data_IF_240824444803
#
_entry.id   IF_240824444803
#
_cell.length_a   1.000
_cell.length_b   1.000
_cell.length_c   1.000
_cell.angle_alpha   90.00
_cell.angle_beta   90.00
_cell.angle_gamma   90.00
#
_symmetry.space_group_name_H-M   'P 1'
#
loop_
_entity.id
_entity.type
_entity.pdbx_description
1 polymer ?
#
# COMPACT_ATOMS: atom_id res chain seq x y z
N UNK A 1 -10.00 -29.65 3.86
CA UNK A 1 -10.18 -28.52 5.22
C UNK A 1 -10.74 -27.04 4.29
N UNK A 2 -11.71 -26.21 5.37
CA UNK A 2 -12.28 -25.40 5.04
C UNK A 2 -10.97 -23.75 5.37
N UNK A 3 -11.17 -22.92 4.76
CA UNK A 3 -10.83 -21.56 5.00
C UNK A 3 -10.45 -21.65 5.96
N UNK A 4 -11.49 -21.63 6.90
CA UNK A 4 -11.18 -21.29 8.68
C UNK A 4 -10.69 -21.55 8.78
N UNK A 5 -10.72 -23.40 8.90
CA UNK A 5 -9.76 -24.30 9.66
C UNK A 5 -8.31 -23.94 9.55
N UNK A 6 -7.76 -23.45 7.65
CA UNK A 6 -6.93 -23.06 7.44
C UNK A 6 -5.80 -22.00 7.99
N UNK A 7 -6.84 -21.34 7.79
CA UNK A 7 -6.38 -19.79 9.01
C UNK A 7 -6.16 -19.88 10.08
N UNK A 8 -7.11 -20.51 10.71
CA UNK A 8 -6.71 -20.90 12.12
C UNK A 8 -5.69 -21.24 12.57
N UNK A 9 -5.06 -22.69 11.79
CA UNK A 9 -3.55 -23.47 11.54
C UNK A 9 -2.93 -22.51 11.74
N UNK A 10 -2.74 -21.92 10.73
CA UNK A 10 -1.56 -20.89 10.33
C UNK A 10 -1.45 -19.96 10.88
N UNK A 11 -2.24 -19.62 11.41
CA UNK A 11 -2.21 -18.48 12.62
C UNK A 11 -1.57 -18.91 13.99
N UNK A 12 -2.05 -19.93 14.06
CA UNK A 12 -1.45 -20.55 15.51
C UNK A 12 -0.46 -20.82 15.53
N UNK A 13 0.48 -21.56 14.20
CA UNK A 13 1.39 -21.39 13.84
C UNK A 13 2.63 -20.33 14.15
N UNK A 14 2.16 -19.28 13.36
CA UNK A 14 2.88 -17.81 13.77
C UNK A 14 2.70 -17.32 14.81
N UNK A 15 1.66 -17.25 15.50
CA UNK A 15 1.50 -16.87 16.36
C UNK A 15 2.49 -18.12 18.32
N UNK A 16 2.77 -18.78 17.72
CA UNK A 16 3.74 -19.59 18.62
C UNK A 16 4.87 -19.32 18.40
N UNK A 17 5.00 -18.65 16.98
CA UNK A 17 6.83 -18.09 16.93
C UNK A 17 7.52 -17.17 17.89
N UNK A 18 8.57 -17.12 18.53
CA UNK A 18 9.17 -16.34 19.43
C UNK A 18 9.14 -15.01 19.23
N UNK A 19 8.75 -14.28 20.11
CA UNK A 19 8.52 -13.07 20.25
C UNK A 19 7.14 -12.22 19.19
N UNK A 20 6.67 -13.19 18.82
CA UNK A 20 5.26 -12.59 18.27
C UNK A 20 4.46 -12.60 19.50
N UNK A 21 3.42 -11.23 19.38
CA UNK A 21 2.86 -10.52 20.20
C UNK A 21 1.42 -10.65 19.74
N UNK A 22 1.33 -10.31 18.53
CA UNK A 22 -0.59 -10.40 17.43
C UNK A 22 -0.03 -10.90 16.38
N UNK A 23 -1.28 -11.48 15.77
CA UNK A 23 -1.24 -12.38 14.10
C UNK A 23 -2.70 -11.74 13.83
N UNK A 24 -2.27 -10.95 12.36
CA UNK A 24 -3.29 -10.31 12.10
C UNK A 24 -3.36 -11.09 10.31
N UNK A 25 -4.58 -11.14 9.75
CA UNK A 25 -5.19 -11.35 8.63
C UNK A 25 -5.93 -9.75 7.94
N UNK A 26 -5.01 -9.60 6.52
CA UNK A 26 -4.66 -8.46 5.69
C UNK A 26 -5.72 -8.71 4.41
N UNK A 27 -5.01 -7.82 3.81
CA UNK A 27 -5.38 -7.65 2.10
C UNK A 27 -6.93 -8.17 1.83
N UNK A 28 -7.38 -8.75 0.94
CA UNK A 28 -8.23 -8.95 0.03
C UNK A 28 -9.75 -10.01 1.22
N UNK A 29 -8.99 -10.77 1.77
CA UNK A 29 -9.91 -11.75 2.51
C UNK A 29 -10.24 -10.79 4.44
N UNK A 30 -9.33 -9.75 4.48
CA UNK A 30 -9.66 -9.24 5.97
C UNK A 30 -10.88 -8.22 4.97
N UNK A 31 -11.03 -7.72 4.17
CA UNK A 31 -11.74 -6.87 3.20
C UNK A 31 -13.15 -7.63 3.03
N UNK A 32 -13.33 -8.67 3.02
CA UNK A 32 -14.24 -9.26 2.05
C UNK A 32 -14.46 -9.48 0.43
N UNK A 33 -13.35 -8.70 -0.26
CA UNK A 33 -13.59 -8.44 -1.71
C UNK A 33 -12.73 -9.70 -2.23
N UNK A 34 -12.28 -10.56 -1.89
CA UNK A 34 -11.41 -11.69 -2.30
C UNK A 34 -12.01 -12.57 -3.18
N UNK A 35 -11.42 -13.39 -3.87
CA UNK A 35 -12.02 -14.26 -4.36
C UNK A 35 -10.97 -15.60 -4.53
N UNK A 36 -11.38 -17.11 -4.93
CA UNK A 36 -11.06 -18.75 -4.79
C UNK A 36 -9.60 -18.50 -4.88
N UNK A 37 -8.68 -17.19 -6.02
CA UNK A 37 -7.26 -17.65 -6.11
C UNK A 37 -6.51 -16.48 -5.77
N UNK A 38 -7.26 -15.74 -4.46
CA UNK A 38 -6.84 -14.34 -3.65
C UNK A 38 -6.16 -15.34 -3.06
N UNK A 39 -4.58 -14.20 -2.77
CA UNK A 39 -3.71 -15.16 -1.64
C UNK A 39 -3.97 -14.81 -0.24
N UNK A 40 -3.60 -14.95 0.69
CA UNK A 40 -4.16 -15.07 1.86
C UNK A 40 -2.79 -13.94 2.68
N UNK A 41 -3.03 -12.59 2.95
CA UNK A 41 -1.72 -11.56 3.68
C UNK A 41 -1.95 -11.86 5.13
N UNK A 42 -1.20 -12.50 5.78
CA UNK A 42 -0.49 -12.12 7.36
C UNK A 42 0.18 -11.27 7.62
N UNK A 43 0.28 -11.08 8.85
CA UNK A 43 1.17 -9.93 9.31
C UNK A 43 1.81 -10.75 11.38
N UNK A 44 2.86 -10.61 11.58
CA UNK A 44 3.46 -11.11 12.54
C UNK A 44 3.28 -9.88 13.27
N UNK A 45 3.48 -9.42 14.55
CA UNK A 45 3.41 -8.03 15.28
C UNK A 45 4.26 -8.62 16.70
N UNK A 46 5.46 -7.75 16.31
CA UNK A 46 6.70 -8.49 17.71
C UNK A 46 7.06 -7.46 18.36
N UNK A 47 7.56 -7.33 19.18
CA UNK A 47 8.58 -6.06 20.42
C UNK A 47 10.06 -6.90 20.14
N UNK A 48 10.81 -5.70 20.09
CA UNK A 48 12.08 -6.06 20.55
C UNK A 48 12.65 -7.14 19.07
N UNK A 49 13.34 -8.35 19.39
CA UNK A 49 14.08 -9.20 18.72
C UNK A 49 13.02 -10.02 18.04
N UNK A 50 12.87 -10.24 16.89
CA UNK A 50 12.34 -11.19 15.42
C UNK A 50 13.26 -11.76 14.99
N UNK A 51 13.58 -13.32 15.11
CA UNK A 51 14.35 -14.12 14.05
C UNK A 51 13.57 -14.64 13.03
N UNK A 52 13.80 -14.46 12.16
CA UNK A 52 13.30 -14.82 10.39
C UNK A 52 13.42 -16.24 10.29
N UNK A 53 14.69 -16.80 10.80
CA UNK A 53 15.07 -18.33 11.13
C UNK A 53 14.48 -19.15 11.57
N UNK A 54 13.15 -18.71 12.68
CA UNK A 54 12.48 -19.44 13.22
C UNK A 54 11.03 -19.25 12.57
N UNK A 55 10.63 -18.16 11.57
CA UNK A 55 9.55 -18.52 10.36
C UNK A 55 9.92 -19.65 9.34
N UNK A 56 11.49 -19.53 8.72
CA UNK A 56 11.65 -20.53 7.95
C UNK A 56 11.62 -21.82 8.49
N UNK A 57 11.87 -22.19 9.85
CA UNK A 57 12.42 -23.70 10.63
C UNK A 57 10.78 -24.14 10.13
N UNK A 58 9.37 -23.50 10.30
CA UNK A 58 8.04 -23.81 10.22
C UNK A 58 8.32 -25.31 8.95
N UNK A 59 9.12 -24.59 7.97
CA UNK A 59 9.43 -25.92 6.68
C UNK A 59 8.26 -25.37 5.79
N UNK A 60 7.83 -24.56 5.50
CA UNK A 60 6.66 -24.24 4.66
C UNK A 60 7.37 -24.38 3.45
N UNK A 61 6.91 -24.24 1.92
CA UNK A 61 7.42 -24.13 0.98
C UNK A 61 7.29 -22.97 0.54
N UNK A 62 8.54 -22.26 0.41
CA UNK A 62 8.43 -20.82 0.20
C UNK A 62 9.81 -19.34 0.34
N UNK A 63 9.68 -18.53 0.51
CA UNK A 63 11.21 -17.93 0.92
C UNK A 63 10.66 -17.11 2.15
N UNK A 64 11.76 -16.85 2.74
CA UNK A 64 11.33 -15.81 4.06
C UNK A 64 13.01 -14.82 3.83
N UNK A 65 12.88 -13.84 3.92
CA UNK A 65 13.78 -12.55 3.47
C UNK A 65 14.05 -12.68 5.43
N UNK A 66 15.69 -11.83 5.48
CA UNK A 66 15.63 -11.56 6.64
C UNK A 66 14.99 -10.09 6.93
N UNK A 67 15.02 -9.68 8.50
CA UNK A 67 14.53 -7.97 8.92
C UNK A 67 15.59 -7.13 7.56
N UNK A 68 14.65 -5.90 7.10
CA UNK A 68 15.14 -5.02 6.97
C UNK A 68 15.20 -5.82 4.97
N UNK A 69 15.16 -7.16 4.68
CA UNK A 69 15.14 -7.63 3.64
C UNK A 69 14.41 -7.17 2.17
N UNK A 70 13.14 -6.09 2.20
CA UNK A 70 12.37 -5.49 1.59
C UNK A 70 12.75 -3.95 1.54
N UNK A 71 14.04 -3.44 2.38
CA UNK A 71 14.29 -2.19 2.29
C UNK A 71 14.57 -1.19 3.56
N UNK A 72 13.71 -1.78 4.67
CA UNK A 72 13.93 -1.57 5.90
C UNK A 72 13.00 -0.43 5.97
N UNK A 73 12.37 0.25 5.40
CA UNK A 73 11.47 1.64 5.44
C UNK A 73 10.22 0.56 6.18
N UNK A 74 8.95 0.93 6.07
CA UNK A 74 7.51 0.65 6.38
C UNK A 74 7.51 -0.75 6.14
N UNK A 75 7.89 -1.13 4.84
CA UNK A 75 8.01 -2.64 4.43
C UNK A 75 9.53 -3.55 5.27
N UNK A 76 9.14 -3.62 5.91
CA UNK A 76 10.89 -4.65 7.07
C UNK A 76 10.81 -6.03 6.79
N UNK A 77 10.74 -6.65 5.81
CA UNK A 77 10.40 -7.91 4.93
C UNK A 77 9.03 -8.96 5.46
N UNK A 78 9.47 -9.92 5.27
CA UNK A 78 8.72 -11.18 5.42
C UNK A 78 8.72 -12.22 4.98
N UNK A 79 7.78 -12.81 4.26
CA UNK A 79 8.06 -14.34 3.39
C UNK A 79 6.73 -14.58 2.27
N UNK A 80 6.79 -15.19 1.70
CA UNK A 80 6.32 -15.37 0.66
C UNK A 80 6.05 -17.56 0.17
N UNK A 81 5.03 -17.92 0.95
CA UNK A 81 4.41 -18.97 0.94
C UNK A 81 3.72 -20.33 0.27
N UNK A 82 4.09 -20.89 -0.66
CA UNK A 82 3.01 -21.88 -0.81
C UNK A 82 2.64 -23.09 0.08
N UNK A 83 1.43 -22.77 1.03
CA UNK A 83 0.91 -23.70 2.27
C UNK A 83 -0.69 -24.72 1.73
N UNK A 84 -0.32 -25.85 1.69
CA UNK A 84 -1.12 -26.46 1.26
C UNK A 84 -2.17 -26.24 -0.35
N UNK A 85 -1.50 -25.71 -1.58
CA UNK A 85 -1.53 -24.97 -2.39
C UNK A 85 -2.11 -23.63 -2.05
N UNK A 86 -1.93 -23.08 -1.45
CA UNK A 86 -2.63 -21.57 -1.50
C UNK A 86 -1.31 -20.90 -1.23
N UNK A 87 -1.15 -19.73 -1.68
CA UNK A 87 -0.07 -18.80 -1.24
C UNK A 87 -0.05 -17.56 -0.15
N UNK A 88 0.65 -17.59 0.34
CA UNK A 88 0.48 -16.85 2.20
C UNK A 88 1.65 -16.12 1.94
N UNK A 89 1.23 -14.87 2.07
CA UNK A 89 2.54 -13.63 2.47
C UNK A 89 2.30 -13.67 3.67
N UNK A 90 3.68 -13.05 4.64
CA UNK A 90 3.48 -12.90 6.19
C UNK A 90 4.32 -11.73 6.14
N UNK A 91 4.21 -10.31 6.10
CA UNK A 91 4.67 -9.92 6.59
C UNK A 91 4.98 -9.60 7.90
N UNK A 92 6.60 -8.78 8.44
CA UNK A 92 6.60 -7.96 9.64
C UNK A 92 6.19 -6.82 10.38
N UNK A 93 5.96 -6.75 11.56
CA UNK A 93 5.43 -5.73 11.64
C UNK A 93 6.11 -5.52 12.95
N UNK A 94 7.21 -4.37 13.39
CA UNK A 94 7.93 -4.09 14.83
C UNK A 94 6.94 -3.47 15.23
N UNK A 95 6.34 -3.61 16.66
CA UNK A 95 5.41 -2.76 17.55
C UNK A 95 5.82 -1.44 17.84
N UNK A 96 7.11 -1.37 18.32
CA UNK A 96 7.54 0.19 18.38
C UNK A 96 7.49 1.25 17.04
N UNK A 97 7.52 0.65 15.93
CA UNK A 97 7.77 1.11 14.58
C UNK A 97 6.04 1.26 14.29
N UNK A 98 5.09 0.89 14.53
CA UNK A 98 3.93 0.57 14.58
C UNK A 98 3.05 1.70 15.23
N UNK A 99 3.93 1.59 16.60
CA UNK A 99 3.17 2.49 17.68
C UNK A 99 4.12 4.21 17.42
N UNK A 100 5.24 4.26 16.80
CA UNK A 100 5.97 5.57 16.42
C UNK A 100 4.66 6.15 14.94
N UNK A 101 4.51 5.17 14.41
CA UNK A 101 3.99 5.99 12.86
C UNK A 101 2.32 6.02 13.26
N UNK A 102 1.53 5.61 14.08
CA UNK A 102 0.40 5.62 14.86
C UNK A 102 0.73 7.25 15.52
N UNK A 103 1.74 7.65 16.54
CA UNK A 103 1.84 8.54 17.34
C UNK A 103 1.60 9.85 16.11
N UNK A 104 2.90 9.54 14.72
CA UNK A 104 2.80 10.16 13.78
C UNK A 104 2.07 10.83 13.25
N UNK A 105 0.84 9.94 13.02
CA UNK A 105 -0.30 10.04 12.05
C UNK A 105 -1.21 10.56 12.93
N UNK A 106 -1.45 10.43 14.09
CA UNK A 106 -2.40 10.98 15.12
C UNK A 106 -2.04 12.80 15.05
N UNK A 107 -1.03 13.16 14.57
CA UNK A 107 -0.55 14.57 14.65
C UNK A 107 -0.44 15.04 13.50
N UNK A 108 -1.15 14.24 12.04
CA UNK A 108 -0.80 14.29 10.52
C UNK A 108 0.15 14.56 9.93
N UNK A 109 1.44 13.97 10.82
CA UNK A 109 2.32 13.89 9.99
C UNK A 109 3.02 12.69 9.83
N UNK A 110 3.85 12.36 8.45
CA UNK A 110 3.68 11.09 7.97
C UNK A 110 5.29 11.21 6.71
N UNK A 111 5.84 10.17 6.26
CA UNK A 111 6.84 10.07 5.65
C UNK A 111 6.48 9.70 4.54
N UNK A 112 7.09 9.38 3.43
CA UNK A 112 6.81 8.94 1.88
C UNK A 112 7.79 7.87 1.77
N UNK A 113 7.80 7.02 1.01
CA UNK A 113 8.94 6.18 0.75
C UNK A 113 9.23 5.18 -0.95
N UNK A 114 9.39 5.14 -1.42
CA UNK A 114 9.11 4.48 -2.62
C UNK A 114 9.09 2.63 -2.26
N UNK A 115 8.12 2.36 -2.74
CA UNK A 115 8.18 0.54 -2.71
C UNK A 115 7.33 -0.17 -3.91
N UNK A 116 8.00 -1.63 -3.68
CA UNK A 116 8.14 -2.14 -4.97
C UNK A 116 6.30 -2.40 -5.21
N UNK A 117 6.10 -2.49 -6.72
CA UNK A 117 4.38 -2.50 -7.06
C UNK A 117 3.64 -1.42 -6.75
N UNK A 118 4.23 -0.17 -5.71
CA UNK A 118 3.46 1.08 -5.55
C UNK A 118 3.90 1.81 -6.84
N UNK A 119 2.96 2.44 -7.36
CA UNK A 119 2.78 3.44 -8.27
C UNK A 119 3.67 4.96 -7.88
N UNK A 120 2.61 5.18 -6.67
CA UNK A 120 2.83 6.40 -6.32
C UNK A 120 3.43 6.49 -4.91
N UNK A 121 4.62 5.24 -4.71
CA UNK A 121 4.82 4.97 -3.27
C UNK A 121 3.98 4.53 -2.34
N UNK A 122 4.07 4.80 -1.07
CA UNK A 122 3.30 4.36 -0.26
C UNK A 122 3.76 5.38 1.15
N UNK A 123 2.75 6.39 1.64
CA UNK A 123 2.69 6.95 3.48
C UNK A 123 3.39 5.71 4.36
N UNK A 124 4.14 6.32 5.79
CA UNK A 124 4.03 5.66 6.52
C UNK A 124 2.71 5.10 7.46
N UNK A 125 1.79 6.05 7.50
CA UNK A 125 0.21 5.73 7.64
C UNK A 125 0.00 4.73 7.40
N UNK A 126 0.43 3.99 6.18
CA UNK A 126 0.02 2.24 5.73
C UNK A 126 -0.28 1.71 6.72
N UNK A 127 0.53 1.43 7.80
CA UNK A 127 0.87 0.65 8.71
C UNK A 127 -0.41 0.73 9.80
N UNK A 128 -0.71 2.17 10.34
CA UNK A 128 -2.27 2.68 10.72
C UNK A 128 -2.99 2.37 9.40
N UNK A 129 -3.38 2.46 8.74
CA UNK A 129 -4.42 1.40 7.45
C UNK A 129 -4.56 -0.44 7.59
N UNK A 130 -3.36 -0.69 7.83
CA UNK A 130 -3.19 -1.72 8.18
C UNK A 130 -4.00 -2.47 9.54
N UNK A 131 -3.46 -1.61 11.05
CA UNK A 131 -4.05 -1.59 11.98
C UNK A 131 -5.79 -1.98 12.13
N UNK A 132 -6.03 -0.29 11.15
CA UNK A 132 -7.60 -0.12 11.21
C UNK A 132 -8.44 -1.09 10.51
N UNK A 133 -7.41 -1.92 9.54
CA UNK A 133 -8.66 -2.57 8.59
C UNK A 133 -8.49 -4.01 8.79
N UNK A 134 -7.09 -4.90 9.31
CA UNK A 134 -6.61 -6.16 9.33
C UNK A 134 -7.44 -6.58 10.45
N UNK A 135 -8.19 -8.27 10.00
CA UNK A 135 -9.09 -8.61 11.58
C UNK A 135 -7.42 -9.85 12.24
N UNK A 136 -8.00 -9.30 13.67
CA UNK A 136 -6.73 -9.90 14.63
C UNK A 136 -7.32 -11.26 14.95
N UNK A 137 -6.07 -12.09 14.32
CA UNK A 137 -6.62 -13.56 14.88
C UNK A 137 -6.19 -14.19 16.03
N UNK A 138 -4.65 -13.34 16.17
CA UNK A 138 -4.16 -13.90 17.59
C UNK A 138 -3.78 -12.51 18.25
N UNK A 139 -3.59 -12.72 19.67
CA UNK A 139 -3.19 -11.35 20.56
C UNK A 139 -4.26 -10.08 20.49
N UNK A 140 -3.71 -8.80 20.65
CA UNK A 140 -4.82 -7.70 20.92
C UNK A 140 -4.12 -6.75 20.36
N UNK A 141 -4.67 -5.59 19.20
CA UNK A 141 -3.74 -4.43 18.64
C UNK A 141 -5.37 -3.06 18.66
N UNK A 142 -4.65 -2.48 18.80
CA UNK A 142 -5.21 -1.38 18.40
C UNK A 142 -5.86 -0.67 17.13
N UNK A 143 -7.45 -0.60 17.03
CA UNK A 143 -7.97 -0.70 16.15
C UNK A 143 -8.25 0.71 15.71
N UNK A 144 -7.52 2.03 15.09
CA UNK A 144 -7.64 3.08 14.90
C UNK A 144 -8.70 3.61 14.32
N UNK A 145 -8.78 4.56 14.74
CA UNK A 145 -10.03 5.40 13.33
C UNK A 145 -8.79 6.15 12.48
N UNK A 146 -9.81 7.14 11.35
CA UNK A 146 -9.05 7.89 10.55
C UNK A 146 -8.30 9.14 11.02
N UNK A 147 -7.06 9.55 11.42
CA UNK A 147 -6.75 10.56 12.35
C UNK A 147 -6.99 11.93 11.65
N UNK A 148 -8.05 12.98 12.59
CA UNK A 148 -8.49 14.47 11.72
C UNK A 148 -7.57 14.78 11.46
N UNK A 149 -6.01 14.75 11.83
CA UNK A 149 -4.93 15.92 11.69
C UNK A 149 -4.51 15.14 10.23
N UNK A 150 -4.40 14.01 10.06
CA UNK A 150 -4.20 13.43 8.74
C UNK A 150 -4.78 13.52 8.02
N UNK A 151 -6.42 13.47 8.36
CA UNK A 151 -7.26 13.73 7.25
C UNK A 151 -6.67 15.38 6.64
N UNK A 152 -6.78 15.84 7.25
CA UNK A 152 -6.36 17.47 7.31
C UNK A 152 -5.41 17.41 6.08
N UNK A 153 -3.97 16.94 6.67
CA UNK A 153 -2.65 17.48 6.33
C UNK A 153 -2.19 16.37 5.22
N UNK A 154 -2.80 15.40 4.53
CA UNK A 154 -2.38 14.42 3.88
C UNK A 154 -2.86 14.59 2.80
N UNK A 155 -4.30 15.20 2.03
CA UNK A 155 -4.83 15.70 1.02
C UNK A 155 -3.52 16.51 0.01
N UNK A 156 -3.08 17.85 0.55
CA UNK A 156 -1.97 18.73 -0.10
C UNK A 156 -0.86 18.59 -0.59
N UNK A 157 -0.32 16.81 0.71
CA UNK A 157 0.88 16.73 0.37
C UNK A 157 0.79 16.02 -1.47
N UNK A 158 -0.04 15.08 -1.00
CA UNK A 158 -0.52 14.15 -2.30
C UNK A 158 -0.85 15.11 -3.71
N UNK A 159 -1.61 15.76 -3.72
CA UNK A 159 -2.05 16.78 -4.20
C UNK A 159 -0.99 17.75 -5.13
N UNK A 160 0.21 18.45 -4.10
CA UNK A 160 1.12 18.43 -4.77
C UNK A 160 2.18 17.85 -4.85
N UNK A 161 2.62 16.61 -4.87
CA UNK A 161 3.47 15.56 -5.79
C UNK A 161 2.74 15.21 -6.91
N UNK A 162 1.81 15.31 -7.16
CA UNK A 162 0.59 14.93 -8.56
C UNK A 162 0.76 16.33 -9.12
N UNK A 163 0.77 17.46 -8.81
CA UNK A 163 0.65 18.60 -9.72
C UNK A 163 2.41 18.63 -10.27
N UNK A 164 3.20 18.47 -9.29
CA UNK A 164 4.97 18.45 -9.69
C UNK A 164 5.26 17.52 -10.51
N UNK A 165 4.77 16.46 -10.32
CA UNK A 165 4.99 15.40 -11.68
C UNK A 165 4.72 15.71 -12.66
N UNK A 166 3.32 15.95 -12.94
CA UNK A 166 2.93 16.39 -13.83
C UNK A 166 3.52 17.80 -14.80
N UNK A 167 3.90 18.77 -14.21
CA UNK A 167 4.59 19.76 -14.52
C UNK A 167 6.00 19.31 -14.72
N UNK A 168 6.52 18.70 -14.83
CA UNK A 168 7.64 18.07 -14.74
C UNK A 168 7.68 16.98 -15.99
N UNK A 169 6.69 16.55 -16.35
CA UNK A 169 6.30 15.76 -17.51
C UNK A 169 6.30 16.84 -18.90
N UNK A 170 5.11 18.11 -18.24
CA UNK A 170 4.99 18.64 -19.14
C UNK A 170 6.80 19.54 -19.84
N UNK A 171 7.62 19.75 -18.80
CA UNK A 171 8.59 20.64 -19.20
C UNK A 171 9.80 19.98 -19.70
N UNK A 172 9.63 18.20 -19.63
CA UNK A 172 10.69 17.78 -19.77
C UNK A 172 10.59 16.71 -21.12
N UNK A 173 9.24 16.00 -21.06
CA UNK A 173 8.92 14.52 -21.39
C UNK A 173 8.26 14.89 -22.80
N UNK A 174 7.09 15.76 -22.86
CA UNK A 174 5.85 16.05 -23.64
C UNK A 174 6.78 16.70 -24.61
N UNK A 175 7.78 17.20 -24.39
CA UNK A 175 8.55 18.78 -25.38
C UNK A 175 9.32 17.21 -26.37
N UNK A 176 9.72 16.15 -26.21
CA UNK A 176 10.72 15.48 -26.40
C UNK A 176 9.66 14.67 -27.36
N UNK A 177 8.20 13.98 -27.00
CA UNK A 177 7.36 13.50 -27.67
C UNK A 177 7.91 11.93 -26.86
N UNK A 178 8.45 11.83 -25.56
CA UNK A 178 8.52 10.78 -24.55
C UNK A 178 7.71 10.20 -24.32
N UNK A 179 6.61 9.68 -25.05
CA UNK A 179 5.22 8.94 -24.58
C UNK A 179 5.27 7.98 -23.07
N UNK A 180 6.10 7.08 -22.89
CA UNK A 180 6.33 6.33 -21.89
C UNK A 180 6.58 6.90 -20.90
N UNK A 181 7.38 8.43 -20.52
CA UNK A 181 7.24 8.92 -19.72
C UNK A 181 6.53 9.88 -19.20
N UNK A 182 5.49 10.19 -20.37
CA UNK A 182 4.47 10.79 -20.21
C UNK A 182 3.20 10.26 -19.53
N UNK A 183 3.31 8.22 -20.12
CA UNK A 183 2.07 7.74 -19.70
C UNK A 183 2.66 7.44 -17.98
N UNK A 184 3.78 7.37 -17.87
CA UNK A 184 4.36 7.05 -16.40
C UNK A 184 4.04 8.08 -15.55
N UNK A 185 4.21 9.50 -16.20
CA UNK A 185 3.93 10.54 -15.11
C UNK A 185 2.52 11.12 -15.06
N UNK A 186 1.42 10.59 -16.01
CA UNK A 186 0.31 10.34 -15.97
C UNK A 186 -0.76 8.99 -14.56
N UNK A 187 0.59 7.98 -14.60
CA UNK A 187 0.02 6.91 -13.76
C UNK A 187 0.04 7.18 -12.55
N UNK A 188 1.22 7.84 -12.25
CA UNK A 188 2.61 8.19 -11.02
C UNK A 188 1.18 9.70 -10.33
N UNK A 189 0.59 10.54 -11.18
CA UNK A 189 -0.11 11.53 -10.57
C UNK A 189 -1.18 11.45 -10.35
N UNK A 190 -1.66 10.32 -11.34
CA UNK A 190 -3.39 9.72 -11.13
C UNK A 190 -3.72 9.34 -9.50
N UNK A 191 -2.53 8.21 -9.26
CA UNK A 191 -2.23 7.50 -8.15
C UNK A 191 -2.30 8.16 -6.72
N UNK A 192 -0.99 9.43 -6.80
CA UNK A 192 -1.37 10.15 -5.97
C UNK A 192 -2.46 11.48 -5.51
N UNK A 193 -3.21 11.22 -6.77
CA UNK A 193 -4.67 12.30 -6.69
C UNK A 193 -5.27 11.46 -5.66
N UNK A 194 -5.37 10.22 -6.07
CA UNK A 194 -6.22 8.91 -5.48
C UNK A 194 -6.17 8.57 -4.06
N UNK A 195 -4.68 9.07 -3.31
CA UNK A 195 -4.47 8.97 -2.18
C UNK A 195 -5.11 10.17 -1.35
N UNK A 196 -4.72 11.52 -2.25
CA UNK A 196 -5.73 12.61 -1.80
C UNK A 196 -7.13 12.86 -1.40
N UNK A 197 -8.26 12.38 -2.60
CA UNK A 197 -8.86 12.05 -2.25
C UNK A 197 -9.79 10.97 -1.24
N UNK A 198 -9.17 9.67 -1.49
CA UNK A 198 -9.50 8.94 -0.03
C UNK A 198 -9.42 9.45 1.30
N UNK A 199 -8.20 9.80 1.18
CA UNK A 199 -7.59 10.60 2.84
C UNK A 199 -8.32 11.73 2.80
N UNK A 200 -9.01 12.77 2.22
CA UNK A 200 -9.87 13.66 2.47
C UNK A 200 -10.89 13.09 2.69
N UNK A 201 -11.63 12.07 2.59
CA UNK A 201 -12.99 10.99 2.79
C UNK A 201 -12.69 10.36 4.04
N UNK A 202 -11.66 10.14 4.74
CA UNK A 202 -11.24 9.90 5.77
C UNK A 202 -11.21 8.25 5.23
N UNK A 203 -10.88 7.46 4.34
CA UNK A 203 -11.18 6.02 3.73
C UNK A 203 -9.65 5.61 3.80
N UNK A 204 -9.14 4.30 4.39
CA UNK A 204 -7.80 3.92 4.19
C UNK A 204 -7.39 2.89 3.30
N UNK A 205 -6.08 3.23 2.79
CA UNK A 205 -5.90 2.89 1.66
C UNK A 205 -4.71 1.72 2.35
N UNK A 206 -4.28 0.68 1.76
CA UNK A 206 -3.37 -0.56 1.91
C UNK A 206 -3.14 -1.08 0.55
N UNK A 207 -3.39 -0.78 -0.42
CA UNK A 207 -2.62 -1.24 -1.54
C UNK A 207 -3.22 -0.35 -2.61
N UNK A 208 -2.50 -0.52 -3.96
CA UNK A 208 -3.05 0.35 -5.04
C UNK A 208 -3.66 -0.42 -5.90
N UNK A 209 -4.42 -1.50 -5.65
CA UNK A 209 -4.76 -2.12 -6.55
C UNK A 209 -6.25 -1.47 -7.41
N UNK A 210 -7.36 -1.25 -6.31
CA UNK A 210 -8.20 -0.69 -6.60
C UNK A 210 -8.36 0.86 -6.56
N UNK A 211 -7.03 1.65 -6.75
CA UNK A 211 -7.61 3.01 -5.75
C UNK A 211 -7.97 3.85 -6.21
N UNK A 212 -7.55 3.95 -7.82
CA UNK A 212 -8.55 4.32 -8.62
C UNK A 212 -9.93 4.40 -9.28
N UNK A 213 -10.39 3.17 -9.03
CA UNK A 213 -11.55 3.21 -8.97
C UNK A 213 -12.47 3.61 -8.07
N UNK A 214 -12.03 3.45 -6.25
CA UNK A 214 -12.17 4.05 -5.43
C UNK A 214 -12.42 5.29 -5.43
N UNK A 215 -10.99 6.33 -6.35
CA UNK A 215 -11.22 7.45 -5.90
C UNK A 215 -12.11 8.21 -7.41
N UNK A 216 -12.61 7.11 -8.18
CA UNK A 216 -13.27 7.87 -9.62
C UNK A 216 -12.42 8.47 -10.22
N UNK A 217 -11.49 7.69 -10.45
CA UNK A 217 -10.59 8.31 -11.48
C UNK A 217 -9.92 7.25 -12.54
N UNK A 218 -11.20 6.23 -12.79
CA UNK A 218 -10.36 5.11 -13.64
C UNK A 218 -10.39 5.78 -14.93
N UNK A 219 -11.47 6.68 -15.35
CA UNK A 219 -11.33 7.31 -17.12
C UNK A 219 -10.37 7.76 -17.49
N UNK A 220 -8.93 7.83 -16.68
CA UNK A 220 -7.48 8.29 -16.83
C UNK A 220 -7.14 7.05 -18.08
N UNK A 221 -7.74 5.82 -17.55
CA UNK A 221 -6.95 4.95 -18.49
C UNK A 221 -7.55 5.31 -19.91
N UNK A 222 -8.61 6.02 -20.82
CA UNK A 222 -8.90 6.67 -22.08
C UNK A 222 -8.04 7.28 -22.06
N UNK A 223 -7.25 8.61 -21.46
CA UNK A 223 -6.44 9.49 -21.97
C UNK A 223 -4.88 8.42 -22.00
N UNK A 224 -4.54 7.83 -21.48
CA UNK A 224 -3.25 6.76 -21.59
C UNK A 224 -3.59 6.41 -22.81
N UNK A 225 -4.66 5.79 -23.35
CA UNK A 225 -4.16 4.79 -24.16
C UNK A 225 -4.96 5.51 -25.13
N UNK A 226 -4.68 6.91 -25.37
CA UNK A 226 -4.38 7.88 -26.77
C UNK A 226 -3.34 8.40 -26.80
N UNK A 227 -2.51 8.40 -25.89
CA UNK A 227 -1.01 9.05 -26.14
C UNK A 227 -0.18 8.99 -27.18
N UNK A 228 0.54 9.85 -27.91
CA UNK A 228 0.58 9.73 -29.32
C UNK A 228 2.14 10.35 -29.07
N UNK A 229 3.42 10.27 -30.22
CA UNK A 229 4.38 11.04 -29.40
C UNK A 229 4.76 12.20 -30.23
N UNK A 230 3.50 12.89 -30.65
CA UNK A 230 3.51 14.21 -31.12
C UNK A 230 3.70 15.15 -30.11
N UNK A 231 4.44 16.11 -30.18
CA UNK A 231 4.70 17.11 -28.61
C UNK A 231 3.70 18.18 -28.55
N UNK A 232 2.98 18.61 -29.02
CA UNK A 232 1.53 18.99 -29.07
C UNK A 232 0.60 17.66 -28.47
N UNK A 233 0.35 17.62 -29.02
CA UNK A 233 -1.09 16.40 -28.26
C UNK A 233 -0.68 15.93 -26.95
N UNK A 234 1.01 15.64 -26.62
CA UNK A 234 1.20 15.19 -24.92
C UNK A 234 0.79 16.22 -24.33
N UNK A 235 1.26 17.75 -24.83
CA UNK A 235 1.15 18.88 -23.58
C UNK A 235 -0.52 19.04 -23.49
N UNK A 236 -0.79 18.84 -24.35
CA UNK A 236 -3.23 18.84 -24.64
C UNK A 236 -3.65 17.69 -23.71
N UNK A 237 -2.87 16.08 -23.86
CA UNK A 237 -3.08 15.47 -22.60
C UNK A 237 -3.01 15.77 -20.71
N UNK A 238 -1.49 16.07 -21.50
CA UNK A 238 -0.93 16.45 -19.76
C UNK A 238 -2.37 17.54 -19.28
N UNK A 239 -2.21 18.58 -19.99
CA UNK A 239 -3.22 19.58 -19.66
C UNK A 239 -4.55 19.24 -18.98
N UNK A 240 -5.66 18.39 -19.41
CA UNK A 240 -6.75 17.35 -19.56
C UNK A 240 -6.28 17.11 -18.34
N UNK A 241 -5.25 16.07 -18.34
CA UNK A 241 -5.14 15.41 -17.15
C UNK A 241 -4.98 16.03 -15.82
N UNK A 242 -4.36 17.32 -15.73
CA UNK A 242 -3.98 18.07 -14.84
C UNK A 242 -5.43 19.39 -14.12
N UNK A 243 -6.18 18.87 -14.94
CA UNK A 243 -7.75 19.59 -15.01
C UNK A 243 -8.17 18.73 -13.95
N UNK A 244 -8.72 17.59 -14.92
CA UNK A 244 -9.22 16.37 -14.09
C UNK A 244 -9.01 15.99 -12.61
N UNK A 245 -7.32 16.06 -12.97
CA UNK A 245 -6.94 15.88 -11.43
C UNK A 245 -7.47 16.75 -10.19
N UNK A 246 -6.98 18.15 -10.90
CA UNK A 246 -7.69 19.58 -9.64
C UNK A 246 -8.96 19.63 -9.37
N UNK A 247 -9.80 18.92 -10.37
CA UNK A 247 -11.18 19.10 -9.85
C UNK A 247 -11.90 17.95 -8.86
N UNK A 248 -11.26 16.60 -9.18
CA UNK A 248 -11.67 15.65 -8.57
C UNK A 248 -11.89 15.50 -7.38
N UNK A 249 -12.64 14.92 -6.23
CA UNK A 249 -13.36 15.12 -4.99
C UNK A 249 -13.82 13.55 -4.56
#
# INVERSE_FOLDING_TARGET
MTDQEFLSRVAARLAALPGTQAVTLGGSRAQGTHTPESDWDLAIYYRGTFDPAALREIGWDGEVSELGGWGGGVFNGGGWFTIEGRKVDVHYRDLDVVEHELAEAEQGRFHWEPLMFHLAGIPSYLLVAELAVNEVLHGTLPRPGYPPALRTAAPPVWRNRAELTLRYATDAYARRGQVTEVAGAIAIAAMATAHAILAARGEWVVNEKRLLARAGLRDIDAIVGRLTPDPEALARQLAAVRHVLATAS
#
